data_IF_697418147953
#
_entry.id   IF_697418147953
#
_cell.length_a   1.000
_cell.length_b   1.000
_cell.length_c   1.000
_cell.angle_alpha   90.00
_cell.angle_beta   90.00
_cell.angle_gamma   90.00
#
_symmetry.space_group_name_H-M   'P 1'
#
loop_
_entity.id
_entity.type
_entity.pdbx_description
1 polymer ?
#
# COMPACT_ATOMS: atom_id res chain seq x y z
N UNK A 1 -71.75 27.19 -71.56
CA UNK A 1 -72.20 28.33 -71.25
C UNK A 1 -71.83 28.31 -69.63
N UNK A 2 -72.77 29.84 -68.91
CA UNK A 2 -71.76 30.27 -67.76
C UNK A 2 -71.87 29.54 -66.58
N UNK A 3 -70.66 30.26 -65.44
CA UNK A 3 -70.74 30.34 -64.33
C UNK A 3 -71.63 31.08 -63.30
N UNK A 4 -72.04 31.54 -61.98
CA UNK A 4 -70.58 31.15 -60.91
C UNK A 4 -70.75 31.48 -59.91
N UNK A 5 -69.95 31.46 -59.21
CA UNK A 5 -69.60 31.79 -57.26
C UNK A 5 -70.23 31.51 -56.43
N UNK A 6 -69.08 31.22 -55.47
CA UNK A 6 -69.14 31.45 -54.07
C UNK A 6 -70.03 30.69 -52.65
N UNK A 7 -68.96 30.62 -51.68
CA UNK A 7 -69.33 30.72 -50.44
C UNK A 7 -69.41 29.47 -49.10
N UNK A 8 -68.29 29.16 -48.78
CA UNK A 8 -68.57 28.49 -47.14
C UNK A 8 -68.49 29.53 -46.02
N UNK A 9 -68.58 29.21 -44.76
CA UNK A 9 -68.78 27.61 -43.72
C UNK A 9 -69.58 27.96 -42.59
N UNK A 10 -70.11 26.91 -42.24
CA UNK A 10 -70.21 26.70 -40.89
C UNK A 10 -69.79 26.10 -39.88
N UNK A 11 -69.71 25.45 -38.30
CA UNK A 11 -69.39 24.89 -37.73
C UNK A 11 -70.13 23.48 -37.49
N UNK A 12 -69.15 22.59 -36.41
CA UNK A 12 -69.31 21.52 -35.20
C UNK A 12 -70.67 20.43 -35.80
N UNK A 13 -70.54 18.83 -35.07
CA UNK A 13 -69.32 18.58 -33.96
C UNK A 13 -69.64 16.84 -33.70
N UNK A 14 -68.72 16.16 -32.71
CA UNK A 14 -68.99 15.23 -32.11
C UNK A 14 -69.62 13.79 -32.73
N UNK A 15 -69.11 12.84 -32.04
CA UNK A 15 -68.17 12.31 -31.04
C UNK A 15 -67.83 10.94 -30.61
N UNK A 16 -66.55 10.61 -30.96
CA UNK A 16 -65.96 9.31 -29.85
C UNK A 16 -66.57 8.03 -30.67
N UNK A 17 -66.13 6.66 -30.15
CA UNK A 17 -65.29 6.22 -29.21
C UNK A 17 -65.07 4.92 -29.44
N UNK A 18 -63.59 4.03 -29.23
CA UNK A 18 -63.52 2.74 -29.04
C UNK A 18 -61.95 2.23 -29.72
N UNK A 19 -61.19 2.71 -28.48
CA UNK A 19 -59.77 1.86 -28.17
C UNK A 19 -59.51 1.96 -26.57
N UNK A 20 -58.84 0.68 -26.09
CA UNK A 20 -58.20 0.25 -24.84
C UNK A 20 -57.06 0.75 -24.76
N UNK A 21 -57.35 1.29 -23.58
CA UNK A 21 -55.73 2.13 -22.50
C UNK A 21 -55.40 1.29 -22.39
N UNK A 22 -53.74 0.40 -22.79
CA UNK A 22 -52.83 -0.39 -22.03
C UNK A 22 -52.03 0.41 -21.67
N UNK A 23 -51.87 0.36 -19.62
CA UNK A 23 -51.08 1.41 -19.13
C UNK A 23 -49.77 0.80 -19.06
N UNK A 24 -48.70 1.07 -19.15
CA UNK A 24 -47.39 0.74 -19.46
C UNK A 24 -46.62 0.28 -17.88
N UNK A 25 -46.83 -0.72 -17.37
CA UNK A 25 -46.81 -1.50 -15.90
C UNK A 25 -45.03 -1.23 -15.79
N UNK A 26 -44.19 -0.54 -16.73
CA UNK A 26 -42.47 -0.54 -16.78
C UNK A 26 -42.38 1.24 -15.73
N UNK A 27 -43.42 2.01 -16.01
CA UNK A 27 -43.15 3.45 -15.64
C UNK A 27 -43.22 3.66 -13.90
N UNK A 28 -44.18 2.30 -13.45
CA UNK A 28 -44.44 2.85 -11.84
C UNK A 28 -43.32 1.99 -11.40
N UNK A 29 -42.36 1.34 -11.83
CA UNK A 29 -41.11 0.63 -11.24
C UNK A 29 -39.99 1.62 -11.43
N UNK A 30 -39.81 2.44 -12.47
CA UNK A 30 -38.64 3.74 -12.23
C UNK A 30 -39.24 5.07 -10.96
N UNK A 31 -40.21 5.20 -11.52
CA UNK A 31 -41.35 6.27 -10.34
C UNK A 31 -41.09 6.02 -9.14
N UNK A 32 -41.16 4.95 -8.37
CA UNK A 32 -41.50 4.40 -7.22
C UNK A 32 -39.91 4.16 -6.89
N UNK A 33 -38.77 4.48 -7.52
CA UNK A 33 -37.27 3.98 -7.04
C UNK A 33 -37.21 5.54 -6.85
N UNK A 34 -37.48 6.39 -7.61
CA UNK A 34 -37.32 7.62 -7.52
C UNK A 34 -37.32 8.43 -5.93
N UNK A 35 -38.84 8.08 -6.07
CA UNK A 35 -39.74 8.26 -4.72
C UNK A 35 -39.40 7.65 -3.68
N UNK A 36 -38.71 6.60 -3.51
CA UNK A 36 -38.15 6.32 -2.22
C UNK A 36 -36.94 6.70 -1.40
N UNK A 37 -36.07 6.64 -3.06
CA UNK A 37 -34.74 7.77 -2.60
C UNK A 37 -34.82 9.12 -2.35
N UNK A 38 -35.65 9.72 -2.97
CA UNK A 38 -35.94 11.43 -2.35
C UNK A 38 -36.80 11.52 -0.78
N UNK A 39 -37.35 10.59 -0.56
CA UNK A 39 -37.40 10.28 1.16
C UNK A 39 -36.48 10.24 1.64
N UNK A 40 -35.46 9.05 1.02
CA UNK A 40 -34.40 8.86 2.08
C UNK A 40 -33.41 10.77 2.37
N UNK A 41 -33.33 11.14 1.19
CA UNK A 41 -33.03 12.43 1.35
C UNK A 41 -33.30 13.54 2.28
N UNK A 42 -34.60 13.86 1.82
CA UNK A 42 -35.43 14.85 2.84
C UNK A 42 -35.35 13.61 4.33
N UNK A 43 -34.93 12.91 4.88
CA UNK A 43 -34.76 12.15 5.87
C UNK A 43 -33.46 12.52 6.71
N UNK A 44 -32.96 12.85 5.80
CA UNK A 44 -30.57 13.03 5.80
C UNK A 44 -30.66 14.54 6.30
N UNK A 45 -31.69 15.24 5.39
CA UNK A 45 -31.79 16.51 5.12
C UNK A 45 -32.52 17.49 6.85
N UNK A 46 -33.48 16.71 7.20
CA UNK A 46 -33.97 16.42 8.08
C UNK A 46 -33.11 16.35 9.81
N UNK A 47 -32.42 15.28 9.48
CA UNK A 47 -31.48 15.25 10.75
C UNK A 47 -30.10 15.96 10.82
N UNK A 48 -29.85 16.47 9.36
CA UNK A 48 -28.36 17.21 9.28
C UNK A 48 -28.94 18.88 9.92
N UNK A 49 -30.06 19.33 9.25
CA UNK A 49 -30.71 20.88 10.30
C UNK A 49 -30.90 20.24 11.58
N UNK A 50 -31.63 19.40 12.13
CA UNK A 50 -31.84 19.27 13.26
C UNK A 50 -30.70 18.95 14.60
N UNK A 51 -29.49 18.24 13.77
CA UNK A 51 -28.24 18.72 14.08
C UNK A 51 -27.80 20.02 14.75
N UNK A 52 -27.55 20.61 13.82
CA UNK A 52 -27.09 22.17 13.25
C UNK A 52 -28.00 22.95 14.44
N UNK A 53 -29.57 23.02 14.76
CA UNK A 53 -30.04 23.37 15.63
C UNK A 53 -30.11 22.77 16.95
N UNK A 54 -29.82 22.27 17.46
CA UNK A 54 -30.22 21.31 18.86
C UNK A 54 -29.04 20.71 19.28
N UNK A 55 -27.93 20.87 18.81
CA UNK A 55 -26.00 20.31 19.02
C UNK A 55 -26.20 21.13 20.13
N UNK A 56 -25.54 21.06 21.19
CA UNK A 56 -25.00 22.25 22.37
C UNK A 56 -23.93 22.90 21.89
N UNK A 57 -22.77 22.92 21.05
CA UNK A 57 -22.13 23.84 20.43
C UNK A 57 -22.47 23.87 19.15
N UNK A 58 -22.05 25.36 18.52
CA UNK A 58 -22.16 25.55 17.46
C UNK A 58 -21.00 24.66 16.61
N UNK A 59 -21.55 23.53 15.41
CA UNK A 59 -21.15 22.92 14.57
C UNK A 59 -20.81 23.47 13.09
N UNK A 60 -19.72 23.38 12.39
CA UNK A 60 -19.57 24.25 10.70
C UNK A 60 -20.24 22.73 10.11
N UNK A 61 -21.38 23.80 8.91
CA UNK A 61 -21.50 22.96 8.21
C UNK A 61 -20.99 21.77 7.22
N UNK A 62 -18.72 22.44 7.34
CA UNK A 62 -18.12 21.35 6.87
C UNK A 62 -17.57 20.27 7.50
N UNK A 63 -18.23 19.89 8.63
CA UNK A 63 -17.68 19.07 9.79
C UNK A 63 -18.46 18.17 9.37
N UNK A 64 -19.82 18.24 9.03
CA UNK A 64 -20.95 17.30 9.26
C UNK A 64 -21.19 16.67 8.07
N UNK A 65 -21.01 17.93 7.04
CA UNK A 65 -20.90 17.26 5.54
C UNK A 65 -19.38 16.04 5.71
N UNK A 66 -18.02 16.36 5.65
CA UNK A 66 -17.31 15.01 5.63
C UNK A 66 -17.28 13.81 6.57
N UNK A 67 -18.20 14.33 7.95
CA UNK A 67 -18.29 13.08 8.71
C UNK A 67 -20.04 11.97 7.64
N UNK A 68 -20.53 13.17 7.32
CA UNK A 68 -21.62 12.47 6.12
C UNK A 68 -21.32 11.39 5.33
N UNK A 69 -19.99 12.03 4.56
CA UNK A 69 -19.35 11.43 3.42
C UNK A 69 -18.40 10.26 3.40
N UNK A 70 -17.80 10.52 5.00
CA UNK A 70 -16.72 9.79 4.95
C UNK A 70 -17.93 8.12 6.18
N UNK A 71 -19.10 8.53 6.97
CA UNK A 71 -19.54 7.19 7.05
C UNK A 71 -20.73 7.04 6.09
N UNK A 72 -21.07 7.53 5.30
CA UNK A 72 -21.01 7.04 3.65
C UNK A 72 -20.13 5.97 3.07
N UNK A 73 -19.05 6.24 3.11
CA UNK A 73 -18.06 5.84 2.61
C UNK A 73 -17.49 4.15 3.07
N UNK A 74 -17.13 4.50 4.24
CA UNK A 74 -17.05 3.47 5.56
C UNK A 74 -18.61 2.75 5.36
N UNK A 75 -19.52 3.22 5.07
CA UNK A 75 -20.70 2.17 4.60
C UNK A 75 -20.47 1.24 3.93
N UNK A 76 -19.47 1.24 2.95
CA UNK A 76 -19.10 0.67 1.66
C UNK A 76 -17.91 -1.08 2.45
N UNK A 77 -16.79 -0.35 2.17
CA UNK A 77 -15.73 -1.35 2.42
C UNK A 77 -14.64 -0.76 3.34
N UNK A 78 -13.39 -1.11 3.74
CA UNK A 78 -12.54 -0.42 4.58
C UNK A 78 -11.70 -0.07 4.13
N UNK A 79 -11.45 0.55 2.06
CA UNK A 79 -10.56 0.59 1.61
C UNK A 79 -11.52 2.35 1.00
N UNK A 80 -12.14 2.42 0.72
CA UNK A 80 -13.55 3.23 0.20
C UNK A 80 -12.89 4.43 0.93
N UNK A 81 -12.64 5.70 0.74
CA UNK A 81 -12.66 7.04 1.54
C UNK A 81 -12.69 8.21 0.47
N UNK A 82 -12.78 9.47 1.21
CA UNK A 82 -12.98 10.58 0.75
C UNK A 82 -11.84 11.31 1.11
N UNK A 83 -11.12 11.74 -0.02
CA UNK A 83 -9.72 12.32 0.02
C UNK A 83 -9.38 13.65 -0.20
N UNK A 84 -9.37 14.68 1.08
CA UNK A 84 -9.11 15.89 1.51
C UNK A 84 -7.70 16.45 0.72
N UNK A 85 -7.77 17.77 1.03
CA UNK A 85 -6.65 18.58 0.11
C UNK A 85 -5.58 17.89 0.69
N UNK A 86 -5.38 17.55 2.33
CA UNK A 86 -4.27 17.10 2.74
C UNK A 86 -4.07 15.52 2.34
N UNK A 87 -5.11 14.80 2.52
CA UNK A 87 -5.23 13.40 1.73
C UNK A 87 -4.51 12.99 0.84
N UNK A 88 -5.08 14.43 -0.26
CA UNK A 88 -4.44 14.06 -1.88
C UNK A 88 -3.08 14.14 -2.25
N UNK A 89 -1.94 15.38 -1.55
CA UNK A 89 -0.95 15.57 -1.46
C UNK A 89 -0.46 14.17 -0.42
N UNK A 90 -0.57 13.67 0.74
CA UNK A 90 -0.44 12.39 0.86
C UNK A 90 -0.13 11.20 -0.06
N UNK A 91 -0.92 11.11 -0.42
CA UNK A 91 -1.43 9.74 -1.53
C UNK A 91 -0.75 10.22 -2.82
N UNK A 92 -0.59 11.34 -3.37
CA UNK A 92 0.29 11.65 -4.30
C UNK A 92 1.86 11.32 -3.83
N UNK A 93 2.34 11.82 -2.90
CA UNK A 93 3.57 11.59 -2.04
C UNK A 93 3.55 10.08 -2.09
N UNK A 94 2.88 9.17 -1.63
CA UNK A 94 3.03 7.94 -2.05
C UNK A 94 3.41 7.30 -3.29
N UNK A 95 2.53 7.67 -3.89
CA UNK A 95 2.31 7.49 -5.20
C UNK A 95 3.52 8.04 -6.23
N UNK A 96 3.99 9.15 -6.47
CA UNK A 96 5.39 10.01 -6.81
C UNK A 96 6.67 8.83 -6.09
N UNK A 97 6.32 8.69 -4.52
CA UNK A 97 7.77 8.34 -3.85
C UNK A 97 8.46 9.10 -3.74
N UNK A 98 8.33 10.77 -3.91
CA UNK A 98 8.99 11.61 -4.00
C UNK A 98 8.09 12.69 -3.23
N UNK A 99 8.84 13.94 -2.49
CA UNK A 99 8.34 14.76 -1.21
C UNK A 99 8.83 15.88 -1.02
N UNK A 100 8.14 17.31 -1.15
CA UNK A 100 8.74 18.61 -0.78
C UNK A 100 9.10 18.07 0.83
N UNK A 101 10.15 18.15 1.54
CA UNK A 101 10.23 17.66 2.65
C UNK A 101 11.99 17.83 3.28
N UNK A 102 11.81 17.45 4.32
CA UNK A 102 13.39 17.51 5.19
C UNK A 102 13.85 16.46 5.59
N UNK A 103 13.24 14.97 5.15
CA UNK A 103 13.83 13.14 4.98
C UNK A 103 13.79 13.22 6.30
N UNK A 104 12.13 13.58 7.40
CA UNK A 104 12.38 13.30 9.02
C UNK A 104 11.23 11.89 9.19
N UNK A 105 11.67 10.96 9.63
CA UNK A 105 10.63 9.93 10.27
C UNK A 105 10.54 10.85 11.49
N UNK A 106 8.91 10.89 12.42
CA UNK A 106 9.09 11.23 13.62
C UNK A 106 7.32 11.15 13.87
N UNK A 107 7.16 10.65 15.27
CA UNK A 107 6.07 10.08 16.04
C UNK A 107 5.82 11.17 16.86
N UNK A 108 4.15 11.04 17.66
CA UNK A 108 4.30 11.71 18.51
C UNK A 108 4.66 10.80 20.03
N UNK A 109 5.10 11.22 21.17
CA UNK A 109 5.54 10.41 22.18
C UNK A 109 5.44 11.62 23.50
N UNK A 110 4.45 11.83 24.39
CA UNK A 110 3.98 12.27 25.32
C UNK A 110 3.54 14.18 24.88
N UNK A 111 2.90 13.91 23.64
CA UNK A 111 2.54 14.93 23.54
C UNK A 111 3.76 15.71 23.02
N UNK A 112 4.41 15.63 22.81
CA UNK A 112 6.30 16.01 21.52
C UNK A 112 6.31 15.73 20.70
N UNK A 113 6.48 16.09 19.41
CA UNK A 113 7.06 15.56 18.13
C UNK A 113 8.77 14.91 18.47
N UNK A 114 8.42 13.77 18.04
CA UNK A 114 10.44 12.69 18.24
C UNK A 114 10.72 12.61 17.42
N UNK A 115 11.78 12.84 17.01
CA UNK A 115 12.17 12.33 15.67
C UNK A 115 12.83 11.04 15.65
N UNK A 116 12.16 10.19 14.94
CA UNK A 116 12.52 8.60 15.46
C UNK A 116 14.06 8.32 14.15
N UNK A 117 14.04 8.57 13.74
CA UNK A 117 15.23 8.98 12.82
C UNK A 117 15.26 10.13 11.36
N UNK A 118 16.38 10.88 11.21
CA UNK A 118 16.30 11.59 9.86
C UNK A 118 16.58 9.81 8.57
N UNK A 119 16.89 10.71 7.63
CA UNK A 119 16.54 9.44 6.29
C UNK A 119 18.08 9.72 5.59
N UNK A 120 18.90 9.75 5.48
CA UNK A 120 20.25 9.20 4.93
C UNK A 120 19.97 10.52 3.74
N UNK A 121 21.10 11.04 3.32
CA UNK A 121 21.30 12.09 2.11
C UNK A 121 20.23 13.02 2.07
N UNK A 122 19.55 13.19 3.46
CA UNK A 122 18.42 14.64 3.44
C UNK A 122 18.79 15.65 4.26
N UNK A 123 17.97 17.08 3.76
CA UNK A 123 18.39 18.09 4.48
C UNK A 123 18.25 18.14 6.07
N UNK A 124 17.55 17.56 6.72
CA UNK A 124 17.56 17.03 8.68
C UNK A 124 19.10 16.34 8.31
N UNK A 125 19.70 15.06 7.78
CA UNK A 125 20.77 14.69 8.34
C UNK A 125 22.05 15.60 7.70
N UNK A 126 22.03 16.13 6.51
CA UNK A 126 22.85 17.14 6.45
C UNK A 126 23.05 18.42 7.25
N UNK A 127 21.66 18.91 8.33
CA UNK A 127 21.80 19.45 9.22
C UNK A 127 21.89 19.57 10.72
N UNK A 128 21.96 18.27 10.98
CA UNK A 128 22.60 17.35 12.16
C UNK A 128 21.85 17.50 12.98
N UNK A 129 20.50 17.22 12.79
CA UNK A 129 19.29 16.97 13.74
C UNK A 129 19.64 15.36 13.53
N UNK A 130 18.76 14.29 14.82
CA UNK A 130 19.42 12.72 15.27
C UNK A 130 18.19 12.56 15.95
N UNK A 131 18.13 10.69 15.75
CA UNK A 131 17.33 10.31 16.85
C UNK A 131 17.13 10.72 18.14
N UNK A 132 15.69 11.06 18.37
CA UNK A 132 16.01 11.24 19.95
C UNK A 132 15.57 12.67 19.99
N UNK A 133 15.78 13.58 19.33
CA UNK A 133 15.47 14.81 19.13
C UNK A 133 13.90 15.61 19.19
N UNK A 134 13.48 16.18 20.19
CA UNK A 134 11.99 16.65 20.25
C UNK A 134 12.29 18.06 19.32
N UNK A 135 10.92 17.95 18.23
CA UNK A 135 10.70 19.00 17.79
C UNK A 135 9.98 19.98 18.46
N UNK A 136 10.35 21.42 18.95
CA UNK A 136 9.33 22.29 19.81
C UNK A 136 9.03 23.32 19.05
N UNK A 137 9.57 23.74 18.01
CA UNK A 137 9.26 24.98 17.45
C UNK A 137 9.30 24.67 15.40
N UNK A 138 8.50 25.38 14.81
CA UNK A 138 8.98 25.52 13.37
C UNK A 138 8.34 26.74 13.37
N UNK A 139 9.57 27.32 12.75
CA UNK A 139 9.80 28.58 12.24
C UNK A 139 9.35 29.86 13.08
N UNK A 140 9.75 29.68 14.21
CA UNK A 140 9.50 30.26 15.47
C UNK A 140 8.30 30.01 16.37
N UNK A 141 7.24 29.55 15.72
CA UNK A 141 6.43 29.12 16.32
C UNK A 141 6.15 27.55 17.33
N UNK A 142 5.83 27.63 18.77
CA UNK A 142 6.03 26.66 19.42
C UNK A 142 4.68 25.59 18.74
N UNK A 143 4.92 24.61 18.51
CA UNK A 143 4.09 22.88 17.89
C UNK A 143 3.55 22.05 18.99
N UNK A 144 3.82 22.57 20.59
CA UNK A 144 3.16 21.46 21.57
C UNK A 144 1.79 21.81 21.82
N UNK A 145 1.19 20.65 21.19
CA UNK A 145 -0.41 20.65 21.03
C UNK A 145 -0.93 20.34 19.47
N UNK A 146 0.14 21.04 19.15
CA UNK A 146 -0.50 20.34 17.30
C UNK A 146 -0.68 18.75 17.06
N UNK A 147 -1.51 18.25 15.87
CA UNK A 147 -1.38 16.47 15.91
C UNK A 147 -0.18 16.62 15.27
N UNK A 148 0.17 15.16 14.92
CA UNK A 148 0.92 14.93 14.51
C UNK A 148 1.08 15.23 13.00
N UNK A 149 -0.11 15.19 12.19
CA UNK A 149 -0.34 15.41 10.59
C UNK A 149 -0.36 17.15 10.75
N UNK A 150 -0.81 17.70 11.07
CA UNK A 150 -0.23 19.32 11.48
C UNK A 150 0.53 19.86 11.60
N UNK A 151 2.09 19.53 12.40
CA UNK A 151 3.06 19.54 12.07
C UNK A 151 4.02 18.45 11.34
N UNK A 152 3.92 17.72 11.05
CA UNK A 152 3.99 17.21 9.42
C UNK A 152 3.46 18.35 8.74
N UNK A 153 2.16 18.35 7.85
CA UNK A 153 2.10 19.78 7.33
C UNK A 153 2.71 20.57 7.04
N UNK A 154 2.97 21.12 8.59
CA UNK A 154 4.01 22.85 8.84
C UNK A 154 5.59 22.43 8.41
N UNK A 155 6.07 20.73 8.43
CA UNK A 155 7.65 20.50 8.21
C UNK A 155 7.41 20.76 6.35
N UNK A 156 6.28 19.71 5.83
CA UNK A 156 6.47 19.54 4.62
C UNK A 156 6.48 21.45 3.66
N UNK A 157 6.33 20.98 2.43
CA UNK A 157 6.37 22.54 1.46
C UNK A 157 7.28 22.59 0.34
N UNK A 158 6.87 23.15 -0.35
CA UNK A 158 7.67 23.36 -2.09
C UNK A 158 9.93 23.22 -1.83
N UNK A 159 9.30 22.16 -2.66
CA UNK A 159 11.05 22.78 -2.95
C UNK A 159 11.90 23.92 -2.74
N UNK A 160 13.31 24.20 -2.21
CA UNK A 160 13.58 25.43 -2.16
C UNK A 160 13.35 26.49 -1.36
N UNK A 161 11.92 26.06 -0.48
CA UNK A 161 11.82 27.37 0.75
C UNK A 161 13.17 26.73 1.68
N UNK A 162 12.84 27.98 2.90
CA UNK A 162 13.40 27.35 4.04
C UNK A 162 12.01 27.31 5.11
N UNK A 163 13.11 26.59 6.03
CA UNK A 163 12.41 26.18 7.42
C UNK A 163 13.08 26.33 8.57
N UNK A 164 12.81 26.81 9.70
CA UNK A 164 13.90 26.83 10.89
C UNK A 164 13.57 26.20 11.75
N UNK A 165 13.79 24.69 12.50
CA UNK A 165 13.57 23.51 13.57
C UNK A 165 14.05 24.36 14.86
N UNK A 166 13.42 24.18 15.81
CA UNK A 166 13.38 24.58 17.12
C UNK A 166 13.42 23.08 17.95
N UNK A 167 14.62 22.56 18.03
CA UNK A 167 14.55 21.44 18.44
C UNK A 167 15.60 20.73 19.91
N UNK A 168 14.84 20.51 21.10
CA UNK A 168 15.68 19.96 22.27
C UNK A 168 15.74 18.68 22.23
N UNK A 169 16.90 18.63 22.13
CA UNK A 169 17.88 17.34 22.46
C UNK A 169 18.45 16.34 23.71
N UNK A 170 18.12 15.21 24.14
CA UNK A 170 18.24 14.65 25.17
C UNK A 170 19.92 14.53 25.63
N UNK A 171 20.01 15.21 27.22
CA UNK A 171 21.72 15.41 27.64
C UNK A 171 22.58 16.50 26.91
N UNK A 172 21.38 17.22 26.36
CA UNK A 172 22.08 18.45 26.08
C UNK A 172 21.18 19.86 26.78
N UNK A 173 21.77 20.94 27.73
CA UNK A 173 21.43 21.93 28.45
C UNK A 173 20.57 23.31 27.72
N UNK A 174 20.88 23.33 26.28
CA UNK A 174 20.58 24.13 25.52
C UNK A 174 19.42 23.65 24.29
N UNK A 175 18.53 24.21 23.59
CA UNK A 175 17.75 24.01 22.59
C UNK A 175 18.65 24.29 21.00
N UNK A 176 18.44 23.73 19.91
CA UNK A 176 19.23 23.81 19.18
C UNK A 176 18.12 24.75 18.34
N UNK A 177 19.14 25.86 17.50
CA UNK A 177 17.98 26.02 16.04
C UNK A 177 18.51 25.80 14.58
N UNK A 178 18.10 25.29 14.03
CA UNK A 178 18.28 24.43 12.96
C UNK A 178 17.84 24.43 11.49
N UNK A 179 18.14 25.71 10.53
CA UNK A 179 17.55 26.21 9.58
C UNK A 179 18.31 25.24 8.49
N UNK A 180 17.23 25.38 7.77
CA UNK A 180 17.12 24.08 6.34
C UNK A 180 16.45 24.54 4.98
N UNK A 181 17.20 23.90 3.91
CA UNK A 181 16.11 24.20 3.13
C UNK A 181 15.36 23.04 3.34
N UNK A 182 13.61 23.22 2.21
CA UNK A 182 13.00 21.85 1.59
C UNK A 182 13.47 21.09 0.49
N UNK A 183 13.76 20.20 0.41
CA UNK A 183 14.47 19.87 -0.89
C UNK A 183 13.22 18.58 -1.41
N UNK A 184 13.02 17.76 -2.67
CA UNK A 184 12.68 16.74 -3.10
C UNK A 184 13.44 15.49 -2.36
N UNK A 185 12.64 14.90 -1.25
CA UNK A 185 13.25 13.65 -0.99
C UNK A 185 12.48 12.46 -1.30
N UNK A 186 13.86 12.03 -1.96
CA UNK A 186 13.47 10.70 -3.31
C UNK A 186 13.15 9.57 -2.00
N UNK A 187 12.40 8.58 -1.94
CA UNK A 187 12.41 7.27 -1.28
C UNK A 187 12.80 6.21 -2.53
N UNK A 188 13.64 5.61 -1.63
CA UNK A 188 14.43 4.39 -2.22
C UNK A 188 14.05 2.75 -2.07
N UNK A 189 12.62 2.63 -2.73
CA UNK A 189 11.29 1.75 -2.48
C UNK A 189 12.68 0.50 -2.33
N UNK A 190 13.47 -0.05 -3.56
CA UNK A 190 14.57 -0.83 -3.80
C UNK A 190 15.41 -0.85 -3.37
N UNK A 191 16.04 -1.81 -2.38
CA UNK A 191 17.10 -1.82 -1.81
C UNK A 191 17.48 -2.75 -2.49
N UNK A 192 19.60 -3.18 -2.44
CA UNK A 192 20.12 -4.20 -2.90
C UNK A 192 21.20 -4.92 -2.05
N UNK A 193 21.55 -5.98 -1.92
CA UNK A 193 23.34 -6.30 -1.79
C UNK A 193 23.20 -7.43 -2.06
N UNK A 194 24.52 -8.65 -2.64
CA UNK A 194 25.10 -9.45 -2.71
C UNK A 194 25.23 -10.41 -1.23
N UNK A 195 24.62 -11.67 -1.25
CA UNK A 195 24.94 -12.55 -0.30
C UNK A 195 25.69 -13.76 -0.29
N UNK A 196 27.15 -13.61 -0.45
CA UNK A 196 27.90 -14.58 -0.71
C UNK A 196 27.76 -14.78 -2.18
N UNK A 197 27.17 -15.35 -3.11
CA UNK A 197 26.48 -15.28 -4.48
C UNK A 197 25.25 -15.81 -5.34
N UNK A 198 24.22 -14.79 -3.71
CA UNK A 198 22.97 -14.68 -4.39
C UNK A 198 22.41 -13.43 -4.46
N UNK A 199 21.75 -12.85 -4.70
CA UNK A 199 21.25 -11.64 -5.26
C UNK A 199 19.98 -11.40 -4.20
N UNK A 200 20.18 -10.45 -3.49
CA UNK A 200 18.83 -10.06 -2.42
C UNK A 200 18.33 -8.59 -2.58
N UNK A 201 16.90 -8.80 -2.88
CA UNK A 201 16.46 -7.66 -3.29
C UNK A 201 15.48 -7.43 -2.57
N UNK A 202 15.10 -6.31 -1.76
CA UNK A 202 14.22 -5.66 -0.38
C UNK A 202 13.55 -4.99 -1.55
N UNK A 203 12.07 -5.06 -1.79
CA UNK A 203 10.89 -3.95 -2.01
C UNK A 203 10.25 -3.73 -0.76
N UNK A 204 10.10 -1.98 -0.40
CA UNK A 204 9.13 -2.12 0.65
C UNK A 204 7.81 -1.55 0.64
N UNK A 205 7.72 -0.85 -0.58
CA UNK A 205 6.29 -0.44 -1.26
C UNK A 205 6.93 -0.11 -2.51
N UNK A 206 5.49 0.14 -3.24
CA UNK A 206 5.55 0.39 -5.17
C UNK A 206 5.24 1.31 -5.24
N UNK A 207 6.31 2.69 -5.17
CA UNK A 207 5.91 3.85 -5.67
C UNK A 207 6.68 4.21 -7.34
N UNK A 208 6.08 5.29 -7.91
CA UNK A 208 6.73 5.16 -9.20
C UNK A 208 7.65 4.73 -10.22
N UNK A 209 8.86 4.92 -9.40
CA UNK A 209 10.29 4.15 -9.93
C UNK A 209 10.62 2.64 -9.07
N UNK A 210 9.80 1.95 -8.84
CA UNK A 210 9.94 0.40 -8.41
C UNK A 210 10.67 -0.04 -9.14
N UNK A 211 9.78 -0.44 -10.20
CA UNK A 211 9.87 -1.35 -11.49
C UNK A 211 10.67 -1.30 -12.16
N UNK A 212 11.45 0.22 -12.64
CA UNK A 212 13.01 0.18 -12.98
C UNK A 212 13.89 0.32 -12.31
N UNK A 213 13.61 0.41 -10.63
CA UNK A 213 14.51 0.32 -9.86
C UNK A 213 15.26 -0.89 -9.32
N UNK A 214 14.20 -1.88 -9.60
CA UNK A 214 14.53 -3.20 -9.42
C UNK A 214 15.22 -3.81 -10.81
N UNK A 215 14.97 -3.66 -11.82
CA UNK A 215 16.28 -4.15 -13.21
C UNK A 215 17.43 -3.45 -13.14
N UNK A 216 17.20 -2.06 -12.70
CA UNK A 216 18.85 -1.43 -12.10
C UNK A 216 19.34 -2.37 -11.08
N UNK A 217 18.57 -2.97 -10.33
CA UNK A 217 19.25 -3.84 -8.69
C UNK A 217 19.52 -5.38 -9.30
N UNK A 218 18.82 -5.88 -10.37
CA UNK A 218 19.74 -7.00 -10.94
C UNK A 218 20.69 -6.69 -11.93
N UNK A 219 20.98 -5.65 -12.47
CA UNK A 219 22.06 -5.19 -13.18
C UNK A 219 23.57 -4.89 -12.59
N UNK A 220 22.79 -4.26 -11.81
CA UNK A 220 23.79 -4.29 -10.51
C UNK A 220 24.53 -5.11 -9.73
N UNK A 221 23.45 -6.03 -9.09
CA UNK A 221 24.12 -7.39 -8.67
C UNK A 221 25.18 -8.10 -9.39
N UNK A 222 24.90 -8.11 -10.94
CA UNK A 222 25.53 -9.00 -11.60
C UNK A 222 26.96 -8.45 -12.11
N UNK A 223 26.83 -6.96 -12.28
CA UNK A 223 28.10 -5.43 -11.90
C UNK A 223 29.13 -5.84 -10.99
N UNK A 224 28.20 -6.26 -9.79
CA UNK A 224 29.06 -6.12 -8.31
C UNK A 224 29.81 -7.54 -8.51
N UNK A 225 29.22 -8.95 -8.73
CA UNK A 225 29.67 -9.76 -9.01
C UNK A 225 30.75 -9.74 -10.21
N UNK A 226 30.47 -9.52 -11.43
CA UNK A 226 31.21 -9.40 -12.57
C UNK A 226 30.49 -10.62 -13.25
N UNK A 227 30.03 -11.42 -12.84
CA UNK A 227 29.07 -12.58 -13.05
C UNK A 227 27.69 -12.85 -12.80
N UNK A 228 26.72 -13.33 -12.96
CA UNK A 228 25.58 -13.67 -12.99
C UNK A 228 25.64 -14.24 -11.72
N UNK A 229 24.93 -14.04 -10.48
CA UNK A 229 24.22 -15.26 -9.31
C UNK A 229 23.71 -16.33 -9.39
N UNK A 230 23.83 -17.31 -8.26
CA UNK A 230 23.11 -18.43 -8.36
C UNK A 230 21.60 -18.19 -8.33
N UNK A 231 21.09 -17.13 -8.63
CA UNK A 231 19.28 -16.81 -8.40
C UNK A 231 18.94 -15.72 -7.60
N UNK A 232 18.46 -15.37 -7.44
CA UNK A 232 17.60 -14.25 -6.65
C UNK A 232 16.56 -14.35 -5.34
N UNK A 233 16.61 -13.56 -4.15
CA UNK A 233 15.95 -13.53 -3.04
C UNK A 233 15.16 -12.34 -3.43
N UNK A 234 13.74 -11.84 -3.65
CA UNK A 234 12.40 -10.57 -3.42
C UNK A 234 11.73 -10.74 -2.31
N UNK A 235 12.37 -9.78 -1.67
CA UNK A 235 11.26 -10.09 -0.22
C UNK A 235 10.67 -8.67 -0.03
N UNK A 236 9.23 -9.14 0.04
CA UNK A 236 8.12 -8.65 -0.05
C UNK A 236 7.37 -8.60 1.24
N UNK A 237 7.73 -9.14 2.48
CA UNK A 237 7.60 -8.88 3.64
C UNK A 237 7.06 -7.34 4.41
N UNK A 238 6.61 -7.31 5.04
CA UNK A 238 6.21 -5.90 5.61
C UNK A 238 5.44 -4.89 4.40
N UNK A 239 5.41 -5.15 3.14
CA UNK A 239 5.07 -4.45 2.12
C UNK A 239 3.98 -4.60 1.71
N UNK A 240 3.19 -3.29 2.11
CA UNK A 240 1.34 -3.35 2.47
C UNK A 240 1.04 -3.19 0.71
N UNK A 241 1.80 -2.88 -0.06
CA UNK A 241 1.51 -2.60 -1.76
C UNK A 241 1.94 -1.08 -2.19
N UNK A 242 1.19 -0.81 -3.17
CA UNK A 242 1.15 0.68 -3.63
C UNK A 242 0.50 0.59 -5.30
N UNK A 243 1.41 1.09 -6.41
CA UNK A 243 0.90 1.56 -7.54
C UNK A 243 0.70 -0.25 -8.21
N UNK A 244 -0.40 -0.80 -8.87
CA UNK A 244 -0.99 -1.81 -10.05
C UNK A 244 0.31 -1.78 -11.05
N UNK A 245 0.50 -0.57 -12.00
CA UNK A 245 1.58 -0.94 -12.56
C UNK A 245 2.86 -1.16 -12.20
N UNK A 246 3.73 -0.92 -10.93
CA UNK A 246 4.84 -1.18 -10.45
C UNK A 246 4.84 -2.74 -10.19
N UNK A 247 3.78 -3.19 -9.62
CA UNK A 247 3.61 -4.27 -9.61
C UNK A 247 3.85 -5.45 -10.78
N UNK A 248 3.40 -4.39 -11.95
CA UNK A 248 3.20 -5.24 -13.28
C UNK A 248 5.08 -5.17 -14.07
N UNK A 249 5.52 -3.74 -14.03
CA UNK A 249 7.01 -3.67 -13.97
C UNK A 249 7.52 -4.77 -13.24
N UNK A 250 7.45 -4.49 -12.27
CA UNK A 250 8.01 -5.73 -11.16
C UNK A 250 8.51 -7.07 -11.74
N UNK A 251 7.04 -7.58 -12.07
CA UNK A 251 6.78 -9.07 -12.37
C UNK A 251 7.44 -9.41 -13.88
N UNK A 252 7.36 -7.98 -14.30
CA UNK A 252 7.54 -8.09 -15.59
C UNK A 252 8.88 -8.16 -15.96
N UNK A 253 9.85 -7.72 -14.62
CA UNK A 253 11.27 -8.04 -14.87
C UNK A 253 11.56 -9.60 -14.57
N UNK A 254 10.44 -10.05 -14.38
CA UNK A 254 11.30 -11.82 -13.96
C UNK A 254 10.37 -12.51 -15.07
N UNK A 255 9.23 -12.35 -15.74
CA UNK A 255 8.78 -12.82 -16.25
C UNK A 255 8.26 -12.54 -17.97
N UNK A 256 8.48 -13.62 -18.83
CA UNK A 256 9.10 -13.66 -20.21
C UNK A 256 7.80 -13.53 -21.42
N UNK A 257 7.01 -13.63 -20.75
CA UNK A 257 5.51 -13.92 -21.52
C UNK A 257 4.02 -14.52 -20.26
N UNK A 258 3.06 -14.34 -20.63
CA UNK A 258 1.82 -14.86 -19.65
C UNK A 258 0.98 -13.63 -19.01
N UNK A 259 -0.01 -13.62 -18.98
CA UNK A 259 -1.01 -12.87 -17.91
C UNK A 259 0.01 -12.73 -16.57
N UNK A 260 -0.05 -10.97 -16.20
CA UNK A 260 0.48 -11.18 -14.75
C UNK A 260 -0.91 -11.01 -13.66
N UNK A 261 -1.62 -9.86 -14.16
CA UNK A 261 -2.73 -10.05 -12.97
C UNK A 261 -3.91 -9.71 -14.33
N UNK A 262 -5.18 -9.68 -13.85
CA UNK A 262 -6.34 -9.45 -14.55
C UNK A 262 -7.54 -8.81 -13.63
N UNK A 263 -7.73 -7.25 -13.84
CA UNK A 263 -8.58 -6.77 -13.42
C UNK A 263 -10.35 -6.69 -13.31
N UNK A 264 -11.59 -7.03 -12.71
CA UNK A 264 -12.38 -7.04 -13.25
C UNK A 264 -13.20 -6.19 -12.16
N UNK A 265 -14.51 -5.25 -13.00
CA UNK A 265 -15.12 -4.07 -12.52
C UNK A 265 -16.42 -4.94 -12.14
N UNK A 266 -17.27 -3.93 -12.38
CA UNK A 266 -18.51 -4.25 -11.50
C UNK A 266 -19.44 -4.94 -12.54
N UNK A 267 -19.43 -4.13 -14.05
CA UNK A 267 -20.11 -5.64 -14.73
C UNK A 267 -19.22 -6.46 -15.71
N UNK A 268 -20.02 -7.44 -16.11
CA UNK A 268 -19.25 -8.86 -16.57
C UNK A 268 -18.62 -8.47 -17.75
N UNK A 269 -18.23 -7.40 -18.54
CA UNK A 269 -17.75 -7.12 -19.40
C UNK A 269 -16.72 -6.45 -18.80
N UNK A 270 -16.46 -5.63 -18.03
CA UNK A 270 -15.11 -4.79 -17.37
C UNK A 270 -14.34 -5.62 -16.76
N UNK A 271 -13.29 -6.04 -17.77
CA UNK A 271 -12.23 -7.51 -17.77
C UNK A 271 -11.34 -6.51 -18.19
N UNK A 272 -9.47 -5.75 -17.29
CA UNK A 272 -8.44 -5.62 -18.19
C UNK A 272 -7.98 -6.35 -17.60
N UNK A 273 -7.06 -7.15 -18.46
CA UNK A 273 -5.71 -8.28 -18.45
C UNK A 273 -4.26 -7.36 -18.56
N UNK A 274 -3.88 -7.56 -18.31
CA UNK A 274 -2.04 -7.04 -18.29
C UNK A 274 -1.28 -8.44 -18.24
N UNK A 275 -0.36 -8.28 -18.95
CA UNK A 275 0.95 -9.67 -19.75
C UNK A 275 1.87 -9.13 -19.96
N UNK A 276 3.03 -9.71 -19.14
CA UNK A 276 4.37 -9.73 -19.47
C UNK A 276 4.82 -9.83 -20.64
N UNK A 277 6.02 -9.33 -21.05
CA UNK A 277 6.75 -8.81 -22.59
C UNK A 277 7.95 -9.63 -22.52
N UNK A 278 8.30 -10.01 -23.38
CA UNK A 278 9.74 -10.53 -24.05
C UNK A 278 11.06 -10.13 -23.32
N UNK A 279 11.30 -10.88 -22.31
CA UNK A 279 12.71 -10.26 -21.45
C UNK A 279 12.70 -10.51 -20.31
N UNK A 280 12.72 -12.11 -19.79
CA UNK A 280 13.33 -12.20 -18.63
C UNK A 280 14.71 -11.97 -17.93
N UNK A 281 15.06 -10.63 -16.95
CA UNK A 281 16.45 -9.42 -16.39
C UNK A 281 16.88 -11.11 -15.64
N UNK A 282 16.23 -11.59 -14.93
CA UNK A 282 17.03 -12.87 -14.29
C UNK A 282 17.47 -14.15 -14.89
N UNK A 283 16.94 -13.82 -16.13
CA UNK A 283 17.47 -15.08 -17.25
C UNK A 283 17.03 -16.10 -16.71
N UNK A 284 16.08 -16.62 -16.44
CA UNK A 284 15.70 -18.00 -16.11
C UNK A 284 16.24 -18.57 -14.75
N UNK A 285 17.35 -17.89 -14.02
CA UNK A 285 17.67 -17.89 -12.74
C UNK A 285 16.64 -18.06 -11.69
N UNK A 286 16.70 -19.10 -10.37
CA UNK A 286 15.42 -19.55 -9.57
C UNK A 286 15.27 -18.04 -9.41
N UNK A 287 14.69 -18.02 -8.44
CA UNK A 287 14.32 -16.84 -7.54
C UNK A 287 12.92 -17.36 -6.45
N UNK A 288 13.54 -16.73 -5.05
CA UNK A 288 12.67 -17.07 -4.23
C UNK A 288 11.85 -15.64 -3.64
N UNK A 289 10.66 -15.48 -3.21
CA UNK A 289 9.71 -14.37 -2.80
C UNK A 289 9.44 -15.09 -1.69
N UNK A 290 9.86 -14.00 -0.46
CA UNK A 290 9.33 -13.63 0.89
C UNK A 290 8.54 -13.17 1.06
N UNK A 291 7.25 -13.84 1.86
CA UNK A 291 6.07 -13.08 2.03
C UNK A 291 5.50 -13.14 3.82
N UNK A 292 4.48 -12.27 4.14
CA UNK A 292 4.14 -12.39 5.68
C UNK A 292 2.88 -11.98 5.38
N UNK A 293 2.47 -11.84 6.48
CA UNK A 293 1.21 -11.05 6.67
C UNK A 293 0.80 -9.24 6.77
N UNK A 294 2.48 -9.01 6.73
CA UNK A 294 2.12 -7.43 6.39
C UNK A 294 2.03 -7.51 4.55
N UNK A 295 2.91 -8.17 3.58
CA UNK A 295 2.78 -8.34 2.27
C UNK A 295 0.80 -7.99 2.07
N UNK A 296 0.61 -6.88 1.26
CA UNK A 296 -0.67 -6.98 0.69
C UNK A 296 -0.62 -6.17 -0.88
N UNK A 297 -1.89 -6.57 -1.40
CA UNK A 297 -2.80 -5.63 -2.77
C UNK A 297 -1.22 -5.84 -3.51
N UNK A 298 -0.50 -4.89 -4.28
CA UNK A 298 0.61 -4.56 -5.43
C UNK A 298 1.52 -6.29 -4.93
N UNK A 299 2.03 -6.04 -3.34
CA UNK A 299 3.01 -7.46 -3.47
C UNK A 299 2.53 -8.56 -3.47
N UNK A 300 0.86 -8.62 -3.47
CA UNK A 300 0.42 -9.95 -3.44
C UNK A 300 0.49 -10.42 -4.78
N UNK A 301 0.40 -9.04 -5.92
CA UNK A 301 0.37 -9.08 -7.66
C UNK A 301 1.54 -9.84 -7.96
N UNK A 302 3.02 -9.51 -7.54
CA UNK A 302 3.86 -9.97 -7.86
C UNK A 302 4.16 -11.39 -7.32
N UNK A 303 3.43 -11.90 -5.91
CA UNK A 303 3.64 -12.99 -5.34
C UNK A 303 3.22 -14.51 -6.09
N UNK A 304 1.54 -13.57 -6.47
CA UNK A 304 0.44 -14.39 -7.19
C UNK A 304 0.92 -15.23 -8.60
N UNK A 305 1.54 -14.16 -9.11
CA UNK A 305 2.25 -14.05 -10.47
C UNK A 305 3.42 -14.70 -10.79
N UNK A 306 4.03 -14.71 -10.02
CA UNK A 306 5.27 -15.57 -10.19
C UNK A 306 5.06 -16.65 -9.55
N UNK A 307 4.36 -17.19 -8.58
CA UNK A 307 3.97 -18.30 -8.61
C UNK A 307 3.19 -19.26 -9.74
N UNK A 308 2.16 -18.66 -9.83
CA UNK A 308 1.36 -19.44 -10.85
C UNK A 308 1.85 -19.77 -12.52
N UNK A 309 2.81 -18.51 -12.50
CA UNK A 309 3.69 -18.83 -13.53
C UNK A 309 4.54 -20.22 -13.55
N UNK A 310 4.54 -20.44 -11.98
CA UNK A 310 5.81 -21.11 -11.09
C UNK A 310 7.65 -20.65 -11.35
N UNK A 311 7.77 -19.34 -11.68
CA UNK A 311 8.58 -18.28 -11.88
C UNK A 311 9.31 -18.89 -10.84
N UNK A 312 8.78 -18.24 -9.92
CA UNK A 312 9.60 -18.21 -8.61
C UNK A 312 8.88 -18.73 -7.37
N UNK A 313 9.26 -19.82 -6.02
CA UNK A 313 8.78 -20.36 -5.25
C UNK A 313 8.83 -19.47 -3.99
N UNK A 314 7.26 -19.08 -3.18
CA UNK A 314 6.88 -18.33 -2.47
C UNK A 314 7.05 -18.92 -0.93
N UNK A 315 7.73 -17.88 -0.19
CA UNK A 315 8.22 -18.60 0.81
C UNK A 315 8.24 -17.78 2.31
N UNK A 316 8.08 -18.34 3.61
CA UNK A 316 7.77 -17.79 4.93
C UNK A 316 6.29 -17.65 5.14
N UNK A 317 5.54 -17.13 5.52
CA UNK A 317 3.93 -16.83 5.78
C UNK A 317 3.02 -16.50 4.81
N UNK A 318 1.35 -16.82 4.76
CA UNK A 318 0.45 -16.39 3.82
C UNK A 318 0.34 -14.83 4.17
N UNK A 319 0.02 -14.25 2.96
CA UNK A 319 0.11 -12.70 2.81
C UNK A 319 -1.82 -11.93 3.32
N UNK A 320 -1.86 -10.84 3.39
CA UNK A 320 -2.45 -9.93 3.80
C UNK A 320 -3.91 -10.40 3.50
N UNK A 321 -3.99 -10.75 2.45
CA UNK A 321 -5.31 -10.98 1.56
C UNK A 321 -6.44 -10.07 0.85
N UNK A 322 -5.85 -8.90 0.49
CA UNK A 322 -6.00 -8.34 -0.42
C UNK A 322 -6.24 -8.00 -1.56
N UNK A 323 -7.42 -8.06 -2.07
CA UNK A 323 -7.74 -8.39 -3.61
C UNK A 323 -8.35 -7.24 -4.01
N UNK A 324 -8.64 -6.25 -3.55
CA UNK A 324 -9.63 -4.89 -4.38
C UNK A 324 -8.26 -3.75 -4.85
N UNK A 325 -8.65 -3.48 -5.51
CA UNK A 325 -8.24 -2.34 -6.71
C UNK A 325 -9.38 -1.08 -6.35
N UNK A 326 -8.75 0.12 -5.83
CA UNK A 326 -9.44 1.33 -5.73
C UNK A 326 -8.74 2.68 -6.45
N UNK A 327 -9.65 2.74 -7.72
CA UNK A 327 -9.77 3.99 -7.98
C UNK A 327 -9.75 5.18 -7.61
N UNK A 328 -8.79 6.58 -7.78
CA UNK A 328 -8.99 7.60 -7.02
C UNK A 328 -9.70 8.52 -8.65
N UNK A 329 -11.23 8.64 -7.74
CA UNK A 329 -11.47 9.82 -8.88
C UNK A 329 -11.86 11.07 -8.57
N UNK A 330 -11.18 12.27 -8.98
CA UNK A 330 -11.10 13.74 -8.95
C UNK A 330 -12.50 14.40 -8.61
N UNK A 331 -12.65 14.84 -7.56
CA UNK A 331 -13.89 15.66 -7.51
C UNK A 331 -13.62 17.19 -7.38
N UNK A 332 -12.61 17.82 -7.42
CA UNK A 332 -11.99 19.28 -7.50
C UNK A 332 -10.27 19.03 -7.30
N UNK A 333 -10.00 20.55 -7.75
CA UNK A 333 -8.38 20.66 -7.88
C UNK A 333 -7.40 19.87 -6.51
N UNK A 334 -8.38 19.38 -5.85
CA UNK A 334 -7.60 19.46 -4.45
C UNK A 334 -7.89 18.07 -3.68
N UNK A 335 -9.31 17.56 -4.19
CA UNK A 335 -10.18 16.30 -3.44
C UNK A 335 -10.52 15.43 -4.53
N UNK A 336 -10.64 14.00 -3.87
CA UNK A 336 -10.87 13.16 -4.23
C UNK A 336 -11.63 12.13 -3.76
N UNK A 337 -12.60 11.03 -4.85
CA UNK A 337 -13.09 9.88 -4.09
C UNK A 337 -11.79 8.78 -4.20
N UNK A 338 -11.67 8.13 -2.91
CA UNK A 338 -10.91 6.34 -3.39
C UNK A 338 -11.91 5.73 -3.26
N UNK A 339 -12.44 4.79 -4.21
CA UNK A 339 -13.59 4.01 -3.91
C UNK A 339 -12.76 2.68 -4.99
N UNK A 340 -13.41 1.77 -4.10
CA UNK A 340 -12.72 0.28 -4.83
C UNK A 340 -13.44 -0.03 -5.87
N UNK A 341 -13.24 -0.22 -7.24
CA UNK A 341 -14.04 -0.19 -8.31
C UNK A 341 -13.86 -1.33 -8.78
N UNK A 342 -12.71 -2.28 -8.65
CA UNK A 342 -12.62 -3.68 -9.26
C UNK A 342 -12.13 -4.62 -8.08
N UNK A 343 -11.96 -5.77 -8.67
CA UNK A 343 -11.07 -6.87 -8.18
C UNK A 343 -10.35 -7.41 -8.66
N UNK A 344 -8.74 -7.37 -8.29
CA UNK A 344 -8.01 -8.68 -9.26
C UNK A 344 -7.89 -9.70 -8.88
N UNK A 345 -7.34 -10.20 -9.83
CA UNK A 345 -7.28 -11.85 -9.62
C UNK A 345 -5.92 -12.21 -10.64
N UNK A 346 -5.36 -13.49 -9.58
CA UNK A 346 -3.72 -14.03 -10.28
C UNK A 346 -4.03 -14.58 -11.62
N UNK A 347 -3.32 -14.88 -12.17
CA UNK A 347 -3.04 -15.64 -13.29
C UNK A 347 -4.13 -16.73 -14.16
N UNK A 348 -3.80 -17.53 -12.29
CA UNK A 348 -4.76 -18.97 -12.83
C UNK A 348 -6.27 -18.83 -12.22
N UNK A 349 -6.38 -17.52 -12.71
CA UNK A 349 -7.82 -16.99 -12.45
C UNK A 349 -8.28 -16.71 -10.46
N UNK A 350 -7.61 -17.50 -9.42
CA UNK A 350 -7.77 -17.00 -8.37
C UNK A 350 -8.29 -15.68 -8.28
N UNK A 351 -8.94 -15.22 -6.98
CA UNK A 351 -8.97 -14.24 -6.52
C UNK A 351 -7.93 -14.00 -4.99
N UNK A 352 -7.46 -12.98 -4.87
CA UNK A 352 -6.55 -13.31 -3.68
C UNK A 352 -7.10 -12.33 -2.38
N UNK A 353 -8.66 -11.98 -2.89
CA UNK A 353 -9.50 -11.53 -1.74
C UNK A 353 -9.81 -12.67 -0.66
N UNK A 354 -10.18 -11.63 0.53
CA UNK A 354 -9.52 -12.58 2.04
C UNK A 354 -8.89 -14.16 2.32
N UNK A 355 -8.37 -14.59 1.06
CA UNK A 355 -7.08 -15.79 1.04
C UNK A 355 -5.94 -15.34 1.41
N UNK A 356 -5.83 -14.25 0.35
CA UNK A 356 -4.10 -14.02 0.42
C UNK A 356 -3.29 -15.01 -0.81
N UNK A 357 -2.12 -15.16 -0.54
CA UNK A 357 -1.33 -15.88 -1.19
C UNK A 357 -0.59 -16.76 -0.18
N UNK A 358 -0.88 -18.11 0.04
CA UNK A 358 -0.23 -19.22 0.74
C UNK A 358 1.31 -19.39 0.36
N UNK A 359 1.94 -19.12 0.64
CA UNK A 359 3.68 -19.74 0.31
C UNK A 359 4.10 -21.10 -0.18
N UNK A 360 4.00 -21.89 -0.76
CA UNK A 360 4.77 -23.08 -1.58
C UNK A 360 5.78 -23.77 -0.53
N UNK A 361 6.68 -22.76 0.66
CA UNK A 361 7.22 -23.33 1.33
C UNK A 361 7.03 -22.53 2.47
N UNK A 362 5.89 -22.85 3.66
CA UNK A 362 5.65 -22.42 4.80
C UNK A 362 7.10 -21.88 5.74
N UNK A 363 7.60 -20.98 6.10
CA UNK A 363 8.75 -20.93 6.71
C UNK A 363 8.26 -19.83 7.80
N UNK A 364 8.47 -20.53 8.91
CA UNK A 364 7.79 -19.81 10.45
C UNK A 364 8.76 -18.57 10.63
N UNK A 365 8.52 -17.72 11.46
CA UNK A 365 9.66 -16.55 11.90
C UNK A 365 10.34 -16.97 12.95
N UNK A 366 11.74 -17.76 13.52
CA UNK A 366 12.14 -18.11 14.54
C UNK A 366 13.09 -17.14 15.19
N UNK A 367 13.56 -16.22 14.71
CA UNK A 367 14.91 -15.27 15.84
C UNK A 367 13.76 -14.00 16.77
N UNK A 368 12.32 -14.06 16.43
CA UNK A 368 11.48 -13.78 17.12
C UNK A 368 10.71 -13.90 17.90
N UNK A 369 11.41 -14.21 18.92
CA UNK A 369 10.80 -14.81 20.29
C UNK A 369 9.08 -14.45 20.68
N UNK A 370 8.77 -12.95 20.00
CA UNK A 370 7.23 -12.44 20.33
C UNK A 370 6.36 -12.73 19.49
N UNK A 371 6.82 -12.84 18.05
CA UNK A 371 6.28 -13.13 16.93
C UNK A 371 4.57 -13.72 17.14
N UNK A 372 5.07 -15.09 17.34
CA UNK A 372 3.34 -15.52 18.35
C UNK A 372 2.94 -14.97 18.61
N UNK A 373 2.89 -14.00 19.43
CA UNK A 373 2.23 -13.28 20.29
C UNK A 373 1.96 -11.94 20.12
N UNK A 374 1.89 -11.55 18.60
CA UNK A 374 1.75 -10.39 18.06
C UNK A 374 0.20 -10.86 17.71
N UNK A 375 -0.56 -9.56 17.37
CA UNK A 375 -1.96 -9.73 16.60
C UNK A 375 -1.59 -9.39 15.14
N UNK A 376 -1.71 -11.28 14.72
CA UNK A 376 -2.10 -10.88 12.74
C UNK A 376 -3.20 -10.64 12.48
N UNK A 377 -3.08 -9.72 11.61
CA UNK A 377 -4.62 -9.25 11.11
C UNK A 377 -4.57 -9.35 9.16
N UNK A 378 -5.58 -10.05 8.94
CA UNK A 378 -5.59 -10.34 7.85
C UNK A 378 -6.93 -8.95 7.34
N UNK A 379 -7.21 -9.04 5.63
CA UNK A 379 -8.40 -8.38 5.10
C UNK A 379 -9.65 -9.15 5.67
N UNK A 380 -9.58 -10.60 5.63
CA UNK A 380 -10.87 -11.36 6.68
C UNK A 380 -11.47 -10.86 7.80
N UNK A 381 -9.94 -10.34 8.28
CA UNK A 381 -10.37 -9.78 9.54
C UNK A 381 -10.83 -8.21 9.90
N UNK A 382 -10.97 -7.03 8.96
CA UNK A 382 -11.26 -5.78 8.90
C UNK A 382 -13.21 -6.32 8.54
N UNK A 383 -13.38 -5.12 9.41
CA UNK A 383 -14.92 -4.56 9.39
C UNK A 383 -15.55 -4.07 8.19
N UNK A 384 -16.61 -4.92 7.61
CA UNK A 384 -16.87 -4.56 6.21
C UNK A 384 -16.26 -4.52 4.87
N UNK A 385 -15.24 -5.81 5.43
CA UNK A 385 -14.01 -6.71 3.74
C UNK A 385 -14.82 -7.07 2.82
N UNK A 386 -14.74 -6.76 1.94
CA UNK A 386 -15.07 -7.22 1.03
C UNK A 386 -15.08 -8.73 0.10
N UNK A 387 -16.40 -9.65 0.50
CA UNK A 387 -16.45 -11.02 0.21
C UNK A 387 -15.73 -11.57 -0.99
N UNK A 388 -14.98 -12.36 -1.11
CA UNK A 388 -14.54 -13.23 -2.19
C UNK A 388 -16.27 -13.99 -3.23
N UNK A 389 -16.33 -13.69 -4.52
CA UNK A 389 -17.30 -13.98 -4.97
C UNK A 389 -17.07 -15.66 -6.13
N UNK A 390 -15.52 -16.18 -5.81
CA UNK A 390 -15.60 -17.95 -5.65
C UNK A 390 -15.59 -18.39 -4.39
N UNK A 391 -16.61 -18.89 -4.07
CA UNK A 391 -15.80 -19.77 -2.99
C UNK A 391 -14.63 -20.88 -2.97
N UNK A 392 -13.44 -20.54 -2.09
CA UNK A 392 -12.53 -21.29 -2.49
C UNK A 392 -12.60 -22.14 -1.01
N UNK A 393 -12.85 -23.47 -1.45
CA UNK A 393 -12.98 -24.23 -0.29
C UNK A 393 -11.71 -24.66 0.43
N UNK A 394 -11.80 -23.56 1.58
CA UNK A 394 -10.42 -23.51 2.35
C UNK A 394 -10.80 -24.78 3.30
N UNK A 395 -11.59 -26.00 3.06
CA UNK A 395 -12.50 -26.82 4.28
C UNK A 395 -10.95 -27.81 4.15
N UNK A 396 -9.84 -27.64 3.31
CA UNK A 396 -8.78 -28.67 3.75
C UNK A 396 -7.50 -28.01 3.95
N UNK A 397 -7.34 -26.99 5.01
CA UNK A 397 -6.64 -26.24 5.89
C UNK A 397 -6.84 -27.33 7.13
N UNK A 398 -6.56 -28.23 7.32
CA UNK A 398 -6.08 -28.83 8.50
C UNK A 398 -4.92 -28.05 9.14
N UNK A 399 -4.93 -27.53 10.29
CA UNK A 399 -3.55 -26.76 10.77
C UNK A 399 -2.52 -28.35 11.55
N UNK A 400 -1.26 -28.55 10.43
CA UNK A 400 -0.22 -29.60 10.49
C UNK A 400 0.19 -29.38 11.78
N UNK A 401 -0.49 -29.35 12.85
CA UNK A 401 0.53 -28.73 14.08
C UNK A 401 1.61 -29.80 14.46
N UNK A 402 1.95 -30.61 13.59
CA UNK A 402 3.27 -31.27 13.68
C UNK A 402 4.50 -30.26 13.57
N UNK A 403 5.31 -30.39 14.63
CA UNK A 403 5.96 -29.19 14.38
C UNK A 403 7.30 -29.64 13.53
N UNK A 404 7.49 -29.31 12.16
CA UNK A 404 8.37 -29.43 11.22
C UNK A 404 9.81 -29.85 11.49
N UNK A 405 10.00 -30.86 11.53
CA UNK A 405 11.90 -31.12 12.07
C UNK A 405 12.84 -29.88 11.46
N UNK A 406 12.15 -29.54 10.56
CA UNK A 406 13.34 -28.24 9.80
C UNK A 406 13.80 -27.28 10.82
N UNK A 407 12.39 -26.96 11.31
CA UNK A 407 12.44 -25.52 12.23
C UNK A 407 12.03 -25.82 13.80
N UNK A 408 12.96 -26.79 14.07
CA UNK A 408 13.04 -27.27 15.36
C UNK A 408 13.79 -26.01 16.26
N UNK A 409 14.57 -25.05 15.82
CA UNK A 409 16.09 -24.35 16.50
C UNK A 409 14.97 -23.06 17.18
N UNK A 410 16.10 -22.87 18.38
CA UNK A 410 14.94 -21.59 18.94
C UNK A 410 15.63 -20.51 18.87
N UNK A 411 14.92 -19.29 19.17
CA UNK A 411 15.47 -18.04 19.01
C UNK A 411 17.15 -17.87 19.18
N UNK A 412 17.54 -18.16 20.65
CA UNK A 412 18.96 -17.71 21.33
C UNK A 412 19.50 -19.32 20.67
N UNK A 413 18.99 -19.88 19.95
CA UNK A 413 20.13 -20.71 19.21
C UNK A 413 20.57 -20.47 17.61
N UNK A 414 19.31 -19.37 17.24
CA UNK A 414 19.79 -19.21 15.75
C UNK A 414 20.79 -17.80 16.35
N UNK A 415 20.37 -16.98 17.49
CA UNK A 415 21.38 -15.80 17.56
C UNK A 415 22.83 -15.79 18.22
N UNK A 416 22.94 -17.55 18.90
CA UNK A 416 23.99 -18.18 19.23
C UNK A 416 24.37 -18.55 17.93
N UNK A 417 24.08 -18.31 16.16
CA UNK A 417 24.84 -18.85 14.88
C UNK A 417 24.76 -17.57 14.12
N UNK A 418 24.56 -16.09 14.89
CA UNK A 418 24.40 -14.70 14.14
C UNK A 418 23.10 -15.16 13.06
N UNK A 419 22.30 -16.14 13.26
CA UNK A 419 20.79 -15.14 12.38
C UNK A 419 20.11 -14.96 13.02
N UNK A 420 19.61 -13.44 12.64
CA UNK A 420 19.10 -12.96 13.07
C UNK A 420 17.79 -12.57 12.49
N UNK A 421 18.02 -13.34 11.21
CA UNK A 421 16.12 -13.47 10.48
C UNK A 421 16.37 -14.88 9.56
N UNK A 422 15.66 -16.00 10.44
CA UNK A 422 15.43 -17.06 9.86
C UNK A 422 14.75 -17.51 8.98
N UNK A 423 13.75 -16.42 8.05
CA UNK A 423 13.04 -16.37 7.04
C UNK A 423 14.00 -16.32 5.85
N UNK A 424 15.09 -14.97 5.94
CA UNK A 424 15.69 -15.18 4.15
C UNK A 424 17.33 -15.45 5.01
N UNK A 425 17.54 -16.42 5.90
CA UNK A 425 18.38 -16.99 6.19
C UNK A 425 18.24 -18.44 5.25
N UNK A 426 16.71 -18.94 5.65
CA UNK A 426 16.57 -20.12 4.93
C UNK A 426 16.40 -20.03 3.10
N UNK A 427 15.73 -18.72 2.74
CA UNK A 427 15.98 -18.00 1.60
C UNK A 427 17.51 -18.63 1.16
N UNK A 428 17.82 -17.72 1.16
CA UNK A 428 19.60 -17.31 0.99
C UNK A 428 20.42 -19.33 1.14
N UNK A 429 19.72 -19.93 1.73
CA UNK A 429 20.07 -21.39 1.95
C UNK A 429 19.42 -22.09 0.49
N UNK A 430 17.99 -22.01 0.43
CA UNK A 430 17.68 -22.47 -0.51
C UNK A 430 18.21 -22.41 -1.88
N UNK A 431 18.31 -21.00 -1.97
CA UNK A 431 18.76 -20.58 -3.51
C UNK A 431 21.08 -20.97 -3.47
N UNK A 432 21.12 -20.66 -2.65
CA UNK A 432 22.49 -21.15 -2.25
C UNK A 432 22.98 -22.62 -2.88
N UNK A 433 22.75 -23.67 -2.35
CA UNK A 433 22.11 -24.61 -2.74
C UNK A 433 22.97 -25.47 -4.11
N UNK A 434 22.61 -24.21 -5.32
CA UNK A 434 22.86 -24.71 -6.29
C UNK A 434 24.17 -24.41 -6.38
N UNK A 435 25.08 -23.81 -6.08
CA UNK A 435 26.35 -23.67 -5.72
C UNK A 435 27.35 -24.41 -5.16
N UNK A 436 26.45 -25.29 -4.47
CA UNK A 436 26.97 -26.44 -3.32
C UNK A 436 27.45 -25.82 -2.28
N UNK A 437 28.62 -26.36 -0.85
CA UNK A 437 28.98 -26.06 0.12
C UNK A 437 29.49 -24.54 0.19
N UNK A 438 30.69 -24.13 -0.20
CA UNK A 438 31.00 -22.88 0.07
C UNK A 438 30.04 -21.80 -0.18
N UNK A 439 29.18 -21.89 -1.09
CA UNK A 439 28.02 -21.04 -1.62
C UNK A 439 27.84 -21.09 -0.61
N UNK A 440 26.67 -22.00 0.09
CA UNK A 440 25.64 -22.05 1.57
C UNK A 440 26.45 -21.47 2.41
N UNK A 441 27.95 -21.80 2.51
CA UNK A 441 28.55 -20.97 3.73
C UNK A 441 28.64 -19.52 3.33
N UNK A 442 28.85 -19.15 2.19
CA UNK A 442 29.17 -17.95 1.85
C UNK A 442 27.60 -16.65 1.98
N UNK A 443 26.90 -17.42 1.46
CA UNK A 443 25.36 -16.52 1.77
C UNK A 443 24.55 -16.46 2.76
N UNK A 444 25.11 -17.31 4.15
CA UNK A 444 24.43 -17.07 5.30
C UNK A 444 25.24 -16.98 6.54
N UNK A 445 26.70 -15.81 5.78
CA UNK A 445 27.19 -15.52 7.34
C UNK A 445 26.36 -13.94 7.37
N UNK A 446 26.77 -13.93 9.29
CA UNK A 446 25.95 -12.85 9.67
C UNK A 446 26.36 -11.55 9.42
N UNK A 447 25.87 -10.20 9.15
CA UNK A 447 26.61 -9.49 8.36
C UNK A 447 27.35 -8.66 9.65
N UNK A 448 28.72 -8.05 8.81
CA UNK A 448 29.46 -7.81 9.34
C UNK A 448 28.65 -6.02 10.22
N UNK A 449 28.97 -6.17 11.47
CA UNK A 449 28.60 -5.67 12.55
C UNK A 449 29.31 -3.52 11.74
N UNK A 450 29.02 -2.58 11.53
CA UNK A 450 29.29 -1.30 11.70
C UNK A 450 29.64 -1.17 12.93
N UNK A 451 30.71 -0.88 13.33
CA UNK A 451 31.50 -0.41 14.81
C UNK A 451 30.56 0.79 14.77
N UNK A 452 30.03 0.55 16.43
CA UNK A 452 29.32 1.35 17.23
C UNK A 452 30.48 2.66 17.00
N UNK A 453 29.67 4.24 16.54
CA UNK A 453 30.20 5.53 16.53
C UNK A 453 30.94 5.65 17.86
N UNK A 454 30.31 5.39 19.65
CA UNK A 454 30.96 5.80 20.50
C UNK A 454 31.88 4.61 21.38
N UNK A 455 31.94 3.76 20.76
CA UNK A 455 33.64 2.91 21.45
C UNK A 455 34.92 3.91 20.85
N UNK A 456 34.86 4.82 21.57
CA UNK A 456 36.11 5.44 21.18
C UNK A 456 37.39 5.06 22.27
N UNK A 457 38.23 4.02 22.10
CA UNK A 457 38.96 3.82 22.65
C UNK A 457 39.42 4.18 24.15
N UNK A 458 39.29 3.63 25.21
CA UNK A 458 40.21 4.30 26.28
C UNK A 458 41.10 3.46 26.63
N UNK A 459 42.21 4.30 26.60
CA UNK A 459 43.19 4.23 26.33
C UNK A 459 44.06 3.80 27.64
N UNK A 460 45.03 3.14 28.16
CA UNK A 460 45.82 2.05 28.93
C UNK A 460 46.25 3.44 29.40
N UNK A 461 46.10 3.56 31.32
CA UNK A 461 47.14 4.35 31.54
C UNK A 461 48.59 3.25 32.33
N UNK A 462 49.23 4.83 32.05
CA UNK A 462 50.67 4.10 32.73
C UNK A 462 51.24 5.69 33.43
#
# INVERSE_FOLDING_TARGET
MPRPILRTPFLAATAIVGALTLIPLATSAMAAVDTDTYREFDQFLDVFNRVKAEYVDKVDDKTLIKGAIQGMLASLDPHSSYVDALDYENLRIMTEGNYGGLGLTVQMEDGAIKVVAPQEDSPAARAGVKSGDYITHIDGKLIYGDSLDEAVGKMRGKPGSKITLGLVRPGRDKPLEVTMMREIIVQKPVKWEVRGDVGYININTFSENTGADTRAAIMAIDKSLGHRPLGYVVDLRENGGGLLTQAIEVSDAFLDHGEIVSQRGREKTDIERYYAKPGDDAHGLPVVVLTDPGTASASEIVAGALQDHHRALIMGERSFGKGSVQTVLPLGPQTALRLTTARYFTPSGRSVQEGGIEPDIKVPQLTDPDYKSRPVFREADLRKHLINEVKADNAVLEEDTKTDPRFSQTPEQLKKQGIDDFQLYYALKTVARLGGPTQVAAATKPRPIKPDPTETTKAPTK
#
